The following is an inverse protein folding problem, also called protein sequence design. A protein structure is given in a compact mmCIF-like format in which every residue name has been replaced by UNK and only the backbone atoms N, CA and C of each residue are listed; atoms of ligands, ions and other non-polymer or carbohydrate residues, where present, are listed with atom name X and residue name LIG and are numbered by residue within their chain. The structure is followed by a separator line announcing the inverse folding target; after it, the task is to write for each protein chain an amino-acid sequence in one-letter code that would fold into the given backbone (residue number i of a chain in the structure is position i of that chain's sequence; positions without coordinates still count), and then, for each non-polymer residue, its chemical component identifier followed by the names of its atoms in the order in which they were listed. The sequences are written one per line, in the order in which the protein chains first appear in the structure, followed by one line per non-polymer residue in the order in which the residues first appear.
data_IF_332162817432
#
_entry.id   IF_332162817432
#
_cell.length_a   1.000
_cell.length_b   1.000
_cell.length_c   1.000
_cell.angle_alpha   90.00
_cell.angle_beta   90.00
_cell.angle_gamma   90.00
#
_symmetry.space_group_name_H-M   'P 1'
#
loop_
_entity.id
_entity.type
_entity.pdbx_description
1 polymer ?
#
# COMPACT_ATOMS: atom_id res chain seq x y z
N UNK A 1 -18.62 2.27 -11.65
CA UNK A 1 -17.52 2.40 -12.99
C UNK A 1 -16.40 1.87 -12.21
N UNK A 2 -16.07 0.39 -12.82
CA UNK A 2 -14.47 -0.31 -12.46
C UNK A 2 -14.06 0.58 -13.41
N UNK A 3 -12.54 0.98 -13.09
CA UNK A 3 -11.98 1.58 -14.03
C UNK A 3 -10.29 0.46 -14.23
N UNK A 4 -10.36 -0.61 -13.94
CA UNK A 4 -9.12 -1.46 -14.23
C UNK A 4 -9.78 -2.90 -14.49
N UNK A 5 -8.93 -2.66 -15.70
CA UNK A 5 -9.15 -4.29 -16.02
C UNK A 5 -9.47 -5.52 -15.37
N UNK A 6 -10.38 -6.97 -15.50
CA UNK A 6 -10.17 -7.80 -14.69
C UNK A 6 -9.01 -8.80 -14.73
N UNK A 7 -8.09 -8.80 -15.87
CA UNK A 7 -7.61 -9.65 -16.24
C UNK A 7 -6.02 -8.80 -16.20
N UNK A 8 -5.96 -7.64 -16.67
CA UNK A 8 -4.71 -7.05 -17.24
C UNK A 8 -4.74 -5.63 -16.15
N UNK A 9 -4.71 -6.47 -14.72
CA UNK A 9 -4.29 -4.69 -14.00
C UNK A 9 -2.90 -4.48 -13.60
N UNK A 10 -2.80 -3.43 -12.91
CA UNK A 10 -1.73 -3.33 -12.12
C UNK A 10 -2.56 -1.97 -11.13
N UNK A 11 -1.62 -2.23 -9.98
CA UNK A 11 -2.28 -0.98 -9.22
C UNK A 11 -1.03 -0.78 -8.39
N UNK A 12 -0.87 0.68 -8.27
CA UNK A 12 0.63 0.98 -7.10
C UNK A 12 -0.28 2.20 -6.33
N UNK A 13 -0.23 2.44 -5.30
CA UNK A 13 -0.75 3.44 -4.46
C UNK A 13 0.68 3.77 -3.48
N UNK A 14 0.94 5.10 -3.33
CA UNK A 14 1.73 5.74 -2.30
C UNK A 14 1.51 6.33 -1.71
N UNK A 15 1.01 6.19 -0.27
CA UNK A 15 0.69 7.06 0.72
C UNK A 15 1.77 8.34 1.51
N UNK A 16 1.49 9.20 1.56
CA UNK A 16 2.25 10.05 2.70
C UNK A 16 1.51 10.51 3.34
N UNK A 17 0.71 9.70 4.09
CA UNK A 17 -0.13 10.03 5.10
C UNK A 17 0.35 9.32 6.40
N UNK A 18 1.49 9.69 7.92
CA UNK A 18 1.94 8.99 8.52
C UNK A 18 1.07 8.57 9.65
N UNK A 19 -0.20 9.02 9.27
CA UNK A 19 -1.54 8.88 10.52
C UNK A 19 -1.66 7.59 10.09
N UNK A 20 -2.05 6.85 8.83
CA UNK A 20 -2.58 5.94 8.59
C UNK A 20 -1.51 4.89 8.61
N UNK A 21 -2.20 4.26 10.02
CA UNK A 21 -1.24 2.83 10.18
C UNK A 21 -1.40 1.77 8.50
N UNK A 22 -0.21 1.29 8.20
CA UNK A 22 -0.01 -0.23 7.38
C UNK A 22 -1.24 -1.33 7.53
N UNK A 23 -1.63 -1.21 8.53
CA UNK A 23 -2.44 -2.44 9.14
C UNK A 23 -3.93 -2.14 8.85
N UNK A 24 -4.30 -0.56 9.40
CA UNK A 24 -5.48 0.12 8.89
C UNK A 24 -5.86 -0.16 7.35
N UNK A 25 -4.62 0.80 6.71
CA UNK A 25 -4.69 0.13 5.34
C UNK A 25 -5.08 -0.58 4.80
N UNK A 26 -4.38 -1.75 5.22
CA UNK A 26 -4.54 -3.08 4.63
C UNK A 26 -6.06 -3.37 5.23
N UNK A 27 -6.49 -3.21 6.18
CA UNK A 27 -8.61 -3.56 6.66
C UNK A 27 -9.42 -3.00 5.38
N UNK A 28 -8.82 -1.07 5.41
CA UNK A 28 -9.76 -0.46 4.47
C UNK A 28 -9.52 -1.05 3.07
N UNK A 29 -8.50 -1.33 2.62
CA UNK A 29 -8.44 -1.75 0.93
C UNK A 29 -9.02 -3.23 0.56
N UNK A 30 -9.23 -4.41 2.28
CA UNK A 30 -9.97 -5.32 1.96
C UNK A 30 -11.38 -5.48 2.44
N UNK A 31 -11.92 -4.05 2.68
CA UNK A 31 -13.28 -3.95 2.43
C UNK A 31 -13.77 -3.20 1.08
N UNK A 32 -12.68 -2.96 -0.11
CA UNK A 32 -13.34 -2.58 -1.49
C UNK A 32 -13.31 -3.74 -2.22
N UNK A 33 -14.62 -3.81 -2.23
CA UNK A 33 -15.06 -4.72 -3.39
C UNK A 33 -14.20 -5.32 -4.42
N UNK A 34 -13.75 -5.85 -4.71
CA UNK A 34 -13.07 -6.93 -6.20
C UNK A 34 -11.27 -6.15 -5.98
N UNK A 35 -11.18 -5.64 -5.04
CA UNK A 35 -9.79 -5.26 -4.85
C UNK A 35 -9.43 -6.78 -4.48
N UNK A 36 -7.93 -6.92 -4.93
CA UNK A 36 -6.86 -8.14 -4.75
C UNK A 36 -7.37 -8.72 -2.97
N UNK A 37 -7.19 -9.76 -2.83
CA UNK A 37 -6.69 -10.44 -1.46
C UNK A 37 -5.63 -10.57 -1.40
N UNK A 38 -4.48 -10.88 -2.04
CA UNK A 38 -3.30 -11.05 -2.37
C UNK A 38 -2.60 -10.10 -2.99
N UNK A 39 -1.75 -8.65 -2.43
CA UNK A 39 -1.05 -7.90 -2.70
C UNK A 39 0.06 -7.44 -1.72
N UNK A 40 1.29 -6.86 -2.48
CA UNK A 40 2.28 -6.47 -1.52
C UNK A 40 1.90 -5.15 -0.61
N UNK A 41 2.72 -4.83 0.52
CA UNK A 41 2.26 -3.96 0.83
C UNK A 41 3.05 -4.00 1.79
N UNK A 42 4.13 -2.46 1.97
CA UNK A 42 4.91 -2.03 2.91
C UNK A 42 5.00 -0.70 3.51
N UNK A 43 5.79 -0.62 4.37
CA UNK A 43 6.54 0.92 5.09
C UNK A 43 7.37 1.28 3.61
N UNK A 44 7.09 2.46 2.99
CA UNK A 44 8.44 2.83 2.74
C UNK A 44 9.27 3.53 3.99
N UNK A 45 10.75 3.77 3.42
CA UNK A 45 11.60 4.71 4.51
C UNK A 45 12.79 4.44 3.82
N UNK A 46 13.64 5.51 4.46
CA UNK A 46 14.78 5.99 3.91
C UNK A 46 15.76 5.84 5.44
N UNK A 47 16.94 4.75 4.87
CA UNK A 47 18.04 4.32 5.61
C UNK A 47 18.85 5.19 5.61
N UNK A 48 19.47 5.72 6.43
CA UNK A 48 20.55 6.78 6.71
C UNK A 48 21.97 5.81 7.25
N UNK A 49 21.74 4.68 8.12
CA UNK A 49 22.15 3.91 8.76
C UNK A 49 21.86 2.67 9.12
N UNK A 50 22.20 1.66 9.53
CA UNK A 50 21.73 0.29 9.71
C UNK A 50 21.34 0.60 11.09
N UNK A 51 19.97 0.40 11.43
CA UNK A 51 18.92 0.86 12.46
C UNK A 51 18.25 2.33 12.71
N UNK A 52 18.83 2.88 11.81
CA UNK A 52 18.40 4.55 11.62
C UNK A 52 17.36 4.76 10.56
N UNK A 53 15.92 4.32 10.43
CA UNK A 53 15.39 4.54 9.49
C UNK A 53 13.92 5.81 10.03
N UNK A 54 14.24 6.21 8.41
CA UNK A 54 12.98 7.60 8.23
C UNK A 54 11.58 6.91 7.70
N UNK A 55 10.36 6.90 8.31
CA UNK A 55 9.65 6.50 7.29
C UNK A 55 9.10 7.30 6.89
N UNK A 56 8.47 7.06 5.70
CA UNK A 56 8.34 7.79 4.31
C UNK A 56 6.36 8.02 4.20
N UNK A 57 6.03 6.58 4.24
CA UNK A 57 4.58 6.45 3.78
C UNK A 57 4.56 4.58 3.67
N UNK A 58 3.12 4.57 3.33
CA UNK A 58 3.17 3.14 2.92
C UNK A 58 2.80 3.05 0.95
N UNK A 59 3.36 1.70 0.66
CA UNK A 59 3.56 1.50 -0.48
C UNK A 59 2.46 0.38 -0.76
N UNK A 60 1.40 0.31 -1.59
CA UNK A 60 0.62 -0.91 -1.96
C UNK A 60 0.72 -1.37 -3.51
N UNK A 61 0.86 -2.44 -4.09
CA UNK A 61 1.30 -2.65 -5.59
C UNK A 61 0.46 -4.35 -5.06
N UNK A 62 0.08 -4.86 -6.61
CA UNK A 62 -0.22 -5.90 -7.54
C UNK A 62 -0.55 -5.49 -9.16
#
# INVERSE_FOLDING_TARGET
MKLLDEKKRFFIMNTYSPQLSLNDLKKILHSVPGFPTNFEATTLGLMSTPGKELPLGNLVRF
#
